data_IF_205515284087
#
_entry.id   IF_205515284087
#
_cell.length_a   1.000
_cell.length_b   1.000
_cell.length_c   1.000
_cell.angle_alpha   90.00
_cell.angle_beta   90.00
_cell.angle_gamma   90.00
#
_symmetry.space_group_name_H-M   'P 1'
#
loop_
_entity.id
_entity.type
_entity.pdbx_description
1 polymer ?
#
# COMPACT_ATOMS: atom_id res chain seq x y z
N UNK A 1 -1.82 -1.50 31.02
CA UNK A 1 -1.12 -1.40 29.64
C UNK A 1 -0.98 -2.93 29.48
N UNK A 2 -1.89 -3.55 28.50
CA UNK A 2 -1.49 -5.05 27.99
C UNK A 2 -0.68 -5.17 26.76
N UNK A 3 -0.18 -5.95 26.80
CA UNK A 3 0.23 -6.34 24.97
C UNK A 3 -0.32 -7.08 24.76
N UNK A 4 -0.06 -6.98 22.85
CA UNK A 4 -0.78 -7.63 21.74
C UNK A 4 -0.86 -8.91 22.38
N UNK A 5 -2.14 -9.99 21.70
CA UNK A 5 -2.43 -10.80 21.96
C UNK A 5 -2.19 -11.79 20.84
N UNK A 6 -1.32 -10.92 19.44
CA UNK A 6 -0.92 -11.53 18.38
C UNK A 6 0.46 -11.72 18.44
N UNK A 7 0.70 -11.63 19.56
CA UNK A 7 2.79 -12.04 19.48
C UNK A 7 2.91 -13.74 19.36
N UNK A 8 3.21 -13.76 18.41
CA UNK A 8 3.75 -15.58 18.27
C UNK A 8 5.25 -15.31 19.24
N UNK A 9 6.01 -14.60 19.22
CA UNK A 9 7.59 -14.67 19.69
C UNK A 9 7.81 -13.85 20.72
N UNK A 10 8.60 -13.92 22.01
CA UNK A 10 8.64 -13.16 22.77
C UNK A 10 10.16 -13.38 23.40
N UNK A 11 11.00 -12.44 23.07
CA UNK A 11 12.53 -12.07 23.69
C UNK A 11 12.36 -10.22 24.19
N UNK A 12 12.50 -10.88 25.60
CA UNK A 12 12.83 -8.90 25.85
C UNK A 12 13.95 -8.73 26.11
N UNK A 13 13.95 -7.23 25.41
CA UNK A 13 15.59 -6.57 25.38
C UNK A 13 15.68 -5.97 26.63
N UNK A 14 16.72 -5.81 27.40
CA UNK A 14 17.50 -4.91 28.33
C UNK A 14 17.02 -3.65 27.83
N UNK A 15 17.61 -3.18 26.49
CA UNK A 15 17.61 -2.03 26.22
C UNK A 15 16.42 -1.27 26.22
N UNK A 16 15.92 -1.08 27.37
CA UNK A 16 14.50 -0.42 27.68
C UNK A 16 14.24 0.57 28.57
N UNK A 17 13.24 1.76 28.92
CA UNK A 17 13.34 2.04 29.67
C UNK A 17 11.99 2.13 30.75
N UNK A 18 12.05 1.55 32.13
CA UNK A 18 10.77 1.15 32.68
C UNK A 18 10.64 1.85 34.00
N UNK A 19 9.54 2.11 33.98
CA UNK A 19 8.54 2.15 32.91
C UNK A 19 8.46 3.64 31.86
N UNK A 20 7.70 3.31 30.83
CA UNK A 20 7.47 4.85 30.43
C UNK A 20 7.00 5.94 30.86
N UNK A 21 7.16 7.08 30.36
CA UNK A 21 6.72 8.52 31.47
C UNK A 21 5.53 9.28 30.68
N UNK A 22 5.06 8.39 29.05
CA UNK A 22 3.91 8.89 28.69
C UNK A 22 2.86 7.76 28.36
N UNK A 23 1.37 8.38 28.17
CA UNK A 23 0.38 7.40 27.72
C UNK A 23 0.85 7.12 26.54
N UNK A 24 0.69 5.30 25.86
CA UNK A 24 0.47 5.54 24.04
C UNK A 24 -0.50 6.26 23.51
N UNK A 25 -0.20 6.96 22.59
CA UNK A 25 -1.06 7.89 21.63
C UNK A 25 -0.57 7.99 20.10
N UNK A 26 0.62 7.22 19.78
CA UNK A 26 1.41 7.39 18.63
C UNK A 26 1.83 5.40 18.28
N UNK A 27 1.80 5.28 17.15
CA UNK A 27 2.35 3.94 16.39
C UNK A 27 3.60 4.71 15.50
N UNK A 28 4.83 4.34 15.95
CA UNK A 28 5.99 4.58 14.58
C UNK A 28 6.55 3.34 14.62
N UNK A 29 6.41 3.49 12.88
CA UNK A 29 6.79 1.96 12.09
C UNK A 29 8.31 2.26 11.48
N UNK A 30 8.69 1.30 11.98
CA UNK A 30 10.29 0.99 11.27
C UNK A 30 10.41 -0.16 10.49
N UNK A 31 11.46 0.04 9.98
CA UNK A 31 12.32 -1.50 9.13
C UNK A 31 13.68 -2.28 9.76
N UNK A 32 13.60 -3.60 9.61
CA UNK A 32 14.42 -4.20 10.07
C UNK A 32 15.85 -3.84 9.04
N UNK A 33 15.85 -3.40 8.34
CA UNK A 33 16.61 -3.45 7.33
C UNK A 33 17.08 -5.19 6.55
N UNK A 34 15.98 -5.38 6.70
CA UNK A 34 16.76 -6.97 6.35
C UNK A 34 15.32 -8.37 6.14
N UNK A 35 15.88 -8.88 5.61
CA UNK A 35 14.67 -10.08 5.72
C UNK A 35 15.32 -11.03 6.74
N UNK A 36 14.79 -10.24 7.76
CA UNK A 36 14.83 -11.00 9.46
C UNK A 36 13.60 -12.06 9.57
N UNK A 37 13.75 -13.04 10.41
CA UNK A 37 12.69 -13.35 11.34
C UNK A 37 12.34 -12.71 12.51
N UNK A 38 11.51 -12.92 13.17
CA UNK A 38 10.76 -12.55 14.72
C UNK A 38 12.19 -12.77 15.62
N UNK A 39 12.51 -14.51 15.26
CA UNK A 39 13.90 -14.55 16.23
C UNK A 39 15.15 -13.64 16.32
N UNK A 40 15.61 -13.53 14.95
CA UNK A 40 16.58 -13.04 14.33
C UNK A 40 16.13 -11.48 14.74
N UNK A 41 15.45 -10.97 14.58
CA UNK A 41 15.26 -9.51 15.04
C UNK A 41 15.31 -9.52 16.79
N UNK A 42 15.04 -10.02 17.51
CA UNK A 42 15.03 -10.20 18.43
C UNK A 42 16.26 -10.67 19.06
N UNK A 43 17.46 -11.48 18.31
CA UNK A 43 18.77 -11.46 19.12
C UNK A 43 19.30 -10.18 18.42
N UNK A 44 19.14 -9.12 17.62
CA UNK A 44 19.55 -8.17 17.46
C UNK A 44 19.53 -7.15 18.35
N UNK A 45 18.36 -7.44 19.16
CA UNK A 45 18.32 -6.45 20.49
C UNK A 45 18.67 -6.83 21.55
N UNK A 46 19.20 -8.21 21.52
CA UNK A 46 18.75 -8.97 23.17
C UNK A 46 20.40 -7.95 23.90
N UNK A 47 21.91 -8.14 23.30
CA UNK A 47 22.41 -7.64 23.69
C UNK A 47 22.63 -6.08 24.13
N UNK A 48 22.81 -5.74 25.33
CA UNK A 48 22.97 -4.64 26.41
C UNK A 48 23.62 -3.51 24.89
N UNK A 49 24.64 -4.09 25.18
CA UNK A 49 25.48 -3.22 23.87
C UNK A 49 24.91 -2.46 22.59
N UNK A 50 23.83 -3.03 22.14
CA UNK A 50 23.02 -2.67 21.08
C UNK A 50 22.34 -1.27 21.00
N UNK A 51 22.13 -1.05 22.44
CA UNK A 51 21.55 0.33 22.82
C UNK A 51 20.49 0.63 22.20
N UNK A 52 19.77 -0.19 21.65
CA UNK A 52 18.98 0.23 20.77
C UNK A 52 17.74 -1.41 21.04
N UNK A 53 16.27 -0.93 20.45
CA UNK A 53 15.15 -1.93 20.42
C UNK A 53 14.14 -1.56 19.72
N UNK A 54 12.67 -2.73 19.62
CA UNK A 54 11.46 -1.97 19.67
C UNK A 54 10.90 -2.57 20.61
N UNK A 55 9.54 -1.91 20.76
CA UNK A 55 8.48 -2.89 21.30
C UNK A 55 8.10 -4.40 20.37
N UNK A 56 7.91 -4.19 18.88
CA UNK A 56 7.27 -5.45 18.66
C UNK A 56 8.23 -5.38 17.10
N UNK A 57 8.29 -6.82 16.10
CA UNK A 57 8.98 -6.76 15.25
C UNK A 57 7.97 -7.53 14.60
N UNK A 58 7.85 -7.59 12.75
CA UNK A 58 6.77 -8.46 12.32
C UNK A 58 8.37 -9.13 11.03
N UNK A 59 7.59 -10.53 11.07
CA UNK A 59 8.64 -11.20 10.46
C UNK A 59 7.70 -11.31 9.05
N UNK A 60 8.70 -11.74 7.80
CA UNK A 60 7.71 -11.94 6.18
C UNK A 60 6.89 -12.93 5.83
N UNK A 61 6.47 -14.02 7.05
CA UNK A 61 5.69 -14.90 7.38
C UNK A 61 4.75 -14.18 7.93
N UNK A 62 4.35 -13.20 8.53
CA UNK A 62 3.30 -12.56 9.05
C UNK A 62 3.66 -12.51 10.80
N UNK A 63 4.73 -13.60 11.33
CA UNK A 63 4.34 -13.52 12.91
C UNK A 63 4.88 -12.53 13.10
N UNK A 64 4.23 -12.35 14.75
CA UNK A 64 4.53 -11.04 15.89
C UNK A 64 5.88 -11.55 16.56
N UNK A 65 6.95 -10.61 16.75
CA UNK A 65 7.89 -10.78 17.98
C UNK A 65 7.42 -9.91 18.82
N UNK A 66 7.60 -10.04 20.32
CA UNK A 66 7.89 -8.53 21.66
C UNK A 66 8.96 -8.45 21.62
N UNK A 67 9.77 -7.26 21.98
CA UNK A 67 11.06 -6.64 22.62
C UNK A 67 11.16 -6.53 23.67
N UNK A 68 10.29 -5.35 23.49
CA UNK A 68 9.89 -4.38 24.74
C UNK A 68 8.19 -4.44 25.27
N UNK A 69 7.99 -4.58 26.52
CA UNK A 69 6.50 -4.49 27.05
C UNK A 69 5.78 -3.19 26.55
N UNK A 70 4.40 -3.06 26.04
CA UNK A 70 3.99 -1.80 26.10
C UNK A 70 4.40 -0.81 27.10
N UNK A 71 4.59 -1.43 28.43
CA UNK A 71 4.31 -0.82 29.75
C UNK A 71 5.66 0.14 29.52
N UNK A 72 6.55 -0.28 28.87
CA UNK A 72 8.18 -0.30 29.21
C UNK A 72 8.66 1.26 27.60
N UNK A 73 8.97 1.77 27.51
CA UNK A 73 9.72 2.70 26.42
C UNK A 73 10.83 1.97 25.85
N UNK A 74 10.38 1.54 24.59
CA UNK A 74 11.46 1.32 23.65
C UNK A 74 12.30 2.43 23.20
N UNK A 75 14.16 1.80 22.82
CA UNK A 75 14.73 2.76 22.45
C UNK A 75 14.88 2.99 21.10
N UNK A 76 14.19 2.93 19.76
CA UNK A 76 13.98 2.20 18.94
C UNK A 76 14.23 3.84 17.38
N UNK A 77 13.49 4.91 17.82
CA UNK A 77 13.77 6.36 17.27
C UNK A 77 14.53 7.39 17.46
N UNK A 78 15.28 7.01 18.45
CA UNK A 78 16.63 8.28 18.76
C UNK A 78 16.19 9.20 19.25
N UNK A 79 14.48 9.24 19.52
CA UNK A 79 13.91 10.43 20.01
C UNK A 79 13.38 9.84 21.43
N UNK A 80 13.72 10.31 22.62
CA UNK A 80 13.33 9.38 24.02
C UNK A 80 11.77 10.07 23.59
N UNK A 81 11.64 11.70 23.73
CA UNK A 81 10.36 12.15 23.90
C UNK A 81 8.93 11.25 23.01
N UNK A 82 9.47 10.58 21.68
CA UNK A 82 8.40 10.30 20.83
C UNK A 82 8.35 8.20 21.12
N UNK A 83 9.67 7.84 21.30
CA UNK A 83 9.63 6.39 22.33
C UNK A 83 8.60 6.44 23.16
N UNK A 84 8.49 7.38 24.37
CA UNK A 84 7.77 7.52 25.47
C UNK A 84 6.46 7.05 25.10
N UNK A 85 5.78 8.23 23.99
CA UNK A 85 4.17 8.16 23.49
C UNK A 85 4.29 7.01 22.55
N UNK A 86 4.87 5.88 21.92
CA UNK A 86 4.87 5.59 20.82
C UNK A 86 4.95 3.65 21.02
N UNK A 87 3.86 3.12 21.13
CA UNK A 87 4.46 1.67 20.23
C UNK A 87 5.35 1.53 19.02
N UNK A 88 6.62 1.22 19.13
CA UNK A 88 7.41 0.83 17.73
C UNK A 88 7.70 -0.28 17.42
N UNK A 89 7.26 -0.56 16.02
CA UNK A 89 6.96 -2.33 15.67
C UNK A 89 8.44 -1.70 14.10
N UNK A 90 9.18 -2.73 13.99
CA UNK A 90 9.97 -3.08 13.22
C UNK A 90 9.31 -4.01 12.22
N UNK A 91 9.45 -3.96 11.02
CA UNK A 91 9.00 -4.94 9.74
C UNK A 91 9.91 -5.40 9.07
N UNK A 92 10.10 -6.68 8.62
CA UNK A 92 11.12 -7.26 7.91
C UNK A 92 10.83 -6.77 6.30
N UNK A 93 11.85 -6.75 5.77
CA UNK A 93 11.99 -6.54 4.04
C UNK A 93 12.04 -7.94 3.61
N UNK A 94 11.31 -7.83 2.57
CA UNK A 94 11.28 -9.06 1.65
C UNK A 94 12.65 -9.68 0.78
N UNK A 95 13.26 -8.30 0.49
CA UNK A 95 14.62 -8.09 -0.35
C UNK A 95 15.12 -6.83 0.56
N UNK A 96 16.86 -6.94 0.37
CA UNK A 96 17.58 -5.94 0.59
C UNK A 96 17.80 -4.96 -0.03
N UNK A 97 17.89 -3.31 -0.10
CA UNK A 97 18.07 -2.35 -0.66
C UNK A 97 17.19 -1.50 -1.25
N UNK A 98 16.72 -0.55 -1.40
CA UNK A 98 16.15 0.62 -1.92
C UNK A 98 15.09 -0.15 -2.92
N UNK A 99 14.07 -0.07 -3.02
CA UNK A 99 12.90 0.42 -2.12
C UNK A 99 12.65 -0.28 -1.00
N UNK A 100 13.58 -1.01 -0.08
CA UNK A 100 13.10 -1.84 1.06
C UNK A 100 11.76 -2.54 1.53
N UNK A 101 11.70 -3.67 -0.16
CA UNK A 101 10.45 -3.92 0.09
C UNK A 101 10.05 -4.81 0.90
N UNK A 102 8.23 -4.61 1.40
CA UNK A 102 7.78 -5.70 2.46
C UNK A 102 6.98 -6.45 2.22
N UNK A 103 6.78 -7.78 2.71
CA UNK A 103 5.80 -8.50 2.13
C UNK A 103 4.50 -8.00 2.38
N UNK A 104 3.51 -9.10 1.49
CA UNK A 104 1.72 -8.82 1.68
C UNK A 104 1.59 -9.47 3.07
N UNK A 105 1.91 -10.32 3.57
CA UNK A 105 1.47 -10.81 4.64
C UNK A 105 2.34 -9.79 6.14
N UNK A 106 3.32 -9.48 5.65
CA UNK A 106 3.81 -8.90 6.67
C UNK A 106 3.29 -7.38 6.97
N UNK A 107 2.62 -6.74 5.50
CA UNK A 107 2.08 -5.34 5.22
C UNK A 107 1.03 -5.17 5.89
N UNK A 108 0.04 -6.72 6.17
CA UNK A 108 -1.22 -6.71 6.43
C UNK A 108 -1.48 -7.38 8.00
N UNK A 109 0.10 -7.98 8.30
CA UNK A 109 -0.30 -8.51 10.49
C UNK A 109 0.20 -7.07 10.58
N UNK A 110 0.78 -6.08 10.20
CA UNK A 110 1.08 -4.41 10.71
C UNK A 110 -0.11 -4.05 10.78
N UNK A 111 -1.21 -3.92 9.76
CA UNK A 111 -2.06 -3.37 10.08
C UNK A 111 -3.21 -4.21 10.92
N UNK A 112 -3.43 -5.28 11.18
CA UNK A 112 -3.83 -5.86 12.09
C UNK A 112 -3.06 -5.41 13.80
N UNK A 113 -1.85 -5.70 13.79
CA UNK A 113 -1.41 -5.14 14.84
C UNK A 113 -1.36 -3.55 15.27
N UNK A 114 -1.30 -2.71 14.50
CA UNK A 114 -1.62 -1.37 14.44
C UNK A 114 -3.30 -1.08 14.94
N UNK A 115 -4.17 -1.65 14.52
CA UNK A 115 -5.55 -1.89 14.93
C UNK A 115 -5.83 -2.49 16.32
N UNK A 116 -5.00 -3.62 16.70
CA UNK A 116 -5.30 -3.85 18.25
C UNK A 116 -4.21 -3.10 18.95
N UNK A 117 -3.41 -2.12 18.63
CA UNK A 117 -2.53 -1.03 19.77
C UNK A 117 -3.73 0.24 19.53
N UNK A 118 -4.03 0.74 18.87
CA UNK A 118 -5.28 1.49 18.73
C UNK A 118 -6.17 1.03 20.00
N UNK A 119 -7.04 -0.07 19.57
CA UNK A 119 -8.47 0.14 20.47
C UNK A 119 -8.06 -0.57 22.32
N UNK A 120 -6.07 -1.30 22.15
CA UNK A 120 -6.17 -1.34 23.78
C UNK A 120 -5.76 0.29 23.84
N UNK A 121 -5.33 1.06 23.86
CA UNK A 121 -4.58 2.51 23.86
C UNK A 121 -5.49 3.70 23.85
N UNK A 122 -6.85 3.30 23.29
CA UNK A 122 -8.02 4.58 23.11
C UNK A 122 -7.78 5.38 21.89
N UNK A 123 -6.64 4.61 21.09
CA UNK A 123 -6.52 5.58 19.86
C UNK A 123 -7.57 5.54 18.98
N UNK A 124 -8.51 6.88 18.56
CA UNK A 124 -10.03 6.51 18.15
C UNK A 124 -9.38 6.69 16.53
N UNK A 125 -8.17 7.11 15.79
CA UNK A 125 -7.93 6.74 14.59
C UNK A 125 -6.75 7.13 14.69
N UNK A 126 -5.72 6.28 13.48
CA UNK A 126 -4.56 6.90 13.36
C UNK A 126 -4.22 7.40 11.89
N UNK A 127 -3.34 8.52 12.12
CA UNK A 127 -3.83 9.81 11.86
C UNK A 127 -2.25 9.83 10.67
N UNK A 128 -2.21 10.16 9.66
CA UNK A 128 -0.91 10.36 9.11
C UNK A 128 -0.64 11.59 8.03
N UNK A 129 0.11 12.55 8.32
CA UNK A 129 -0.07 14.00 8.14
C UNK A 129 1.12 13.76 7.14
N UNK A 130 2.14 13.30 6.97
CA UNK A 130 3.36 13.10 6.45
C UNK A 130 4.78 14.11 7.16
N UNK A 131 4.52 14.34 8.37
CA UNK A 131 5.38 14.61 9.09
C UNK A 131 4.83 14.25 10.65
N UNK A 132 5.56 14.69 11.81
CA UNK A 132 5.14 14.45 13.51
C UNK A 132 4.09 14.89 14.26
N UNK A 133 3.12 15.57 13.38
CA UNK A 133 2.20 15.49 13.96
C UNK A 133 0.78 15.14 14.30
N UNK A 134 0.94 14.13 13.15
CA UNK A 134 0.09 12.88 13.48
C UNK A 134 0.52 11.89 14.20
N UNK A 135 -0.14 10.63 14.17
CA UNK A 135 -0.19 9.74 15.62
C UNK A 135 0.26 8.56 15.10
N UNK A 136 0.44 8.01 13.67
CA UNK A 136 0.88 7.19 12.50
C UNK A 136 2.40 8.09 11.84
N UNK A 137 3.64 7.68 12.72
CA UNK A 137 4.89 8.48 12.25
C UNK A 137 5.67 7.38 11.84
N UNK A 138 6.80 7.54 11.30
CA UNK A 138 8.20 7.09 10.59
C UNK A 138 9.37 7.45 11.37
N UNK A 139 10.13 6.79 11.64
CA UNK A 139 11.66 6.67 12.09
C UNK A 139 12.34 8.25 11.79
N UNK A 140 12.84 8.28 10.05
CA UNK A 140 13.36 9.60 9.69
C UNK A 140 12.66 10.82 9.97
N UNK A 141 12.08 10.83 10.63
CA UNK A 141 11.19 12.88 10.72
C UNK A 141 11.75 12.34 12.42
N UNK A 142 12.28 11.97 13.03
CA UNK A 142 13.22 11.64 14.33
C UNK A 142 14.79 11.82 14.61
N UNK A 143 15.55 11.22 13.37
CA UNK A 143 16.36 10.56 13.53
C UNK A 143 17.14 10.85 11.50
N UNK A 144 18.31 11.45 11.42
CA UNK A 144 18.58 11.29 10.23
C UNK A 144 19.11 9.82 9.50
N UNK A 145 18.18 9.38 9.19
CA UNK A 145 17.99 7.74 8.69
C UNK A 145 17.12 7.53 7.20
N UNK A 146 17.25 6.64 6.57
CA UNK A 146 16.83 6.01 5.38
C UNK A 146 15.01 5.65 5.82
N UNK A 147 15.14 4.92 7.30
CA UNK A 147 14.17 3.90 7.45
C UNK A 147 12.59 4.79 7.56
N UNK A 148 11.41 4.16 7.32
CA UNK A 148 11.37 2.59 7.08
C UNK A 148 11.77 2.36 5.81
N UNK A 149 12.37 3.01 4.71
CA UNK A 149 12.67 2.56 3.55
C UNK A 149 11.15 3.46 2.49
N UNK A 150 11.55 3.40 1.29
CA UNK A 150 10.61 4.27 0.29
C UNK A 150 9.51 3.68 0.16
N UNK A 151 9.55 2.09 0.10
CA UNK A 151 8.10 0.80 -0.04
C UNK A 151 7.15 1.31 1.33
N UNK A 152 8.03 1.13 2.10
CA UNK A 152 7.10 1.16 3.36
C UNK A 152 6.47 2.67 3.70
N UNK A 153 7.35 3.69 3.61
CA UNK A 153 6.99 4.95 3.89
C UNK A 153 5.77 5.51 2.69
N UNK A 154 6.17 5.14 1.60
CA UNK A 154 4.44 4.92 0.53
C UNK A 154 3.13 4.11 0.88
N UNK A 155 3.40 3.47 1.95
CA UNK A 155 2.30 2.71 2.42
C UNK A 155 1.66 3.36 3.46
N UNK A 156 2.08 4.01 4.15
CA UNK A 156 1.45 5.04 5.40
C UNK A 156 -0.02 5.60 5.24
N UNK A 157 -0.08 6.35 4.28
CA UNK A 157 -1.48 6.80 3.75
C UNK A 157 -2.85 5.46 3.86
N UNK A 158 -2.01 4.35 2.89
CA UNK A 158 -2.87 3.33 2.96
C UNK A 158 -2.98 2.73 4.23
N UNK A 159 -2.05 2.15 4.91
CA UNK A 159 -2.05 1.69 6.89
C UNK A 159 -2.72 2.59 7.38
N UNK A 160 -2.91 4.15 7.12
CA UNK A 160 -3.71 4.91 8.29
C UNK A 160 -5.33 4.68 8.31
N UNK A 161 -5.62 4.20 6.69
CA UNK A 161 -7.12 4.04 6.04
C UNK A 161 -7.48 2.45 6.27
N UNK A 162 -7.18 1.75 6.29
CA UNK A 162 -6.97 0.28 6.45
C UNK A 162 -7.28 0.16 8.00
N UNK A 163 -6.45 0.91 8.93
CA UNK A 163 -6.42 0.94 10.47
C UNK A 163 -7.78 1.72 10.39
N UNK A 164 -8.21 2.86 10.14
CA UNK A 164 -9.49 3.32 10.39
C UNK A 164 -10.74 2.77 10.20
N UNK A 165 -10.47 2.46 8.92
CA UNK A 165 -11.51 1.32 8.45
C UNK A 165 -12.47 0.36 9.09
N UNK A 166 -11.29 -0.54 9.92
CA UNK A 166 -11.01 -1.47 10.86
C UNK A 166 -11.28 -1.19 12.22
N UNK A 167 -11.14 0.40 12.48
CA UNK A 167 -11.22 1.10 13.80
C UNK A 167 -13.23 1.45 14.09
N UNK A 168 -13.34 2.19 12.67
CA UNK A 168 -14.93 2.48 12.72
C UNK A 168 -15.61 1.77 12.25
N UNK A 169 -15.27 0.41 11.63
CA UNK A 169 -16.57 -0.56 11.14
C UNK A 169 -17.44 -1.02 12.51
N UNK A 170 -17.31 -0.74 13.82
CA UNK A 170 -17.76 -1.20 14.67
C UNK A 170 -18.62 -0.06 15.78
N UNK A 171 -18.99 0.73 14.88
CA UNK A 171 -20.37 1.96 15.64
C UNK A 171 -21.03 1.78 14.80
N UNK A 172 -22.35 0.77 14.84
CA UNK A 172 -23.51 0.54 14.97
C UNK A 172 -24.09 -0.42 15.97
N UNK A 173 -24.61 0.51 17.03
CA UNK A 173 -25.41 -0.85 17.86
C UNK A 173 -26.15 -1.33 17.99
N UNK A 174 -26.44 -2.58 18.98
CA UNK A 174 -27.34 -3.23 19.40
C UNK A 174 -26.90 -4.77 19.86
N UNK A 175 -26.66 -5.05 20.38
CA UNK A 175 -27.36 -6.35 20.92
C UNK A 175 -27.32 -8.09 19.97
N UNK A 176 -25.86 -8.39 19.47
CA UNK A 176 -26.32 -9.68 19.47
C UNK A 176 -24.72 -10.09 19.21
N UNK A 177 -24.48 -11.56 19.67
CA UNK A 177 -23.21 -12.12 19.86
C UNK A 177 -22.56 -12.43 18.59
N UNK A 178 -21.01 -12.35 18.59
CA UNK A 178 -20.52 -11.63 17.21
C UNK A 178 -20.69 -13.25 16.03
N UNK A 179 -21.30 -12.26 14.96
CA UNK A 179 -20.92 -13.70 13.93
C UNK A 179 -19.83 -12.99 12.62
N UNK A 180 -18.56 -13.02 13.13
CA UNK A 180 -17.79 -13.01 11.98
C UNK A 180 -17.93 -13.36 11.08
N UNK A 181 -18.34 -12.59 9.80
CA UNK A 181 -18.05 -13.27 8.38
C UNK A 181 -18.16 -12.16 7.54
N UNK A 182 -17.79 -11.79 6.87
CA UNK A 182 -17.91 -10.79 5.25
C UNK A 182 -18.36 -12.03 4.30
N UNK A 183 -19.65 -11.47 4.11
CA UNK A 183 -20.72 -11.98 3.17
C UNK A 183 -20.30 -11.84 1.51
N UNK A 184 -20.03 -12.49 0.95
CA UNK A 184 -19.89 -12.41 -0.32
C UNK A 184 -20.98 -12.90 -1.33
N UNK A 185 -21.23 -12.01 -2.10
CA UNK A 185 -22.36 -12.47 -2.55
C UNK A 185 -22.16 -12.64 -4.19
N UNK A 186 -22.63 -13.14 -5.26
CA UNK A 186 -22.29 -13.89 -6.10
C UNK A 186 -23.96 -12.90 -6.92
N UNK A 187 -23.40 -12.16 -7.63
CA UNK A 187 -24.25 -11.34 -8.66
C UNK A 187 -23.75 -11.26 -10.51
N UNK A 188 -25.04 -10.36 -11.16
CA UNK A 188 -24.27 -10.64 -12.70
C UNK A 188 -23.73 -8.83 -12.30
N UNK A 189 -24.34 -7.96 -11.41
CA UNK A 189 -24.35 -6.77 -11.27
C UNK A 189 -24.11 -6.09 -9.54
N UNK A 190 -23.72 -5.31 -8.85
CA UNK A 190 -24.11 -4.84 -7.30
C UNK A 190 -25.66 -4.43 -7.51
N UNK A 191 -25.97 -3.40 -8.42
CA UNK A 191 -27.21 -2.98 -8.57
C UNK A 191 -28.32 -4.13 -8.63
N UNK A 192 -27.90 -5.30 -8.81
CA UNK A 192 -29.10 -6.05 -9.73
C UNK A 192 -29.05 -7.35 -8.60
N UNK A 193 -29.61 -6.81 -7.29
CA UNK A 193 -29.85 -7.62 -6.53
C UNK A 193 -30.59 -9.01 -6.71
N UNK A 194 -31.33 -8.94 -7.61
CA UNK A 194 -32.53 -10.14 -8.06
C UNK A 194 -31.51 -10.80 -8.82
N UNK A 195 -30.45 -10.77 -9.49
CA UNK A 195 -29.69 -11.71 -10.16
C UNK A 195 -28.51 -12.42 -8.70
N UNK A 196 -29.11 -12.37 -7.84
CA UNK A 196 -28.29 -13.05 -6.59
C UNK A 196 -28.39 -14.59 -6.88
N UNK A 197 -27.24 -15.05 -7.11
CA UNK A 197 -27.36 -16.48 -7.14
C UNK A 197 -26.99 -17.31 -5.89
N UNK A 198 -26.42 -16.70 -5.03
CA UNK A 198 -24.98 -17.31 -3.57
C UNK A 198 -24.84 -15.94 -3.03
N UNK A 199 -24.40 -16.37 -1.41
CA UNK A 199 -23.90 -15.53 -0.61
C UNK A 199 -23.09 -16.48 0.14
N UNK A 200 -21.69 -16.17 0.63
CA UNK A 200 -20.97 -17.21 1.21
C UNK A 200 -19.87 -16.34 1.95
N UNK A 201 -19.82 -16.90 3.08
CA UNK A 201 -18.89 -16.28 4.14
C UNK A 201 -17.54 -16.63 3.97
N UNK A 202 -17.40 -17.35 3.04
CA UNK A 202 -15.76 -17.94 2.30
C UNK A 202 -15.44 -17.33 0.80
N UNK A 203 -14.45 -16.83 0.50
CA UNK A 203 -14.32 -15.98 -0.81
C UNK A 203 -14.32 -17.14 -1.58
N UNK A 204 -13.40 -18.60 -1.52
CA UNK A 204 -12.95 -19.12 -2.39
C UNK A 204 -14.22 -20.26 -2.60
N UNK A 205 -14.96 -21.07 -1.50
CA UNK A 205 -16.64 -20.80 -1.51
C UNK A 205 -17.35 -20.33 -2.95
N UNK A 206 -17.09 -18.84 -2.80
CA UNK A 206 -18.16 -17.99 -3.34
C UNK A 206 -17.08 -17.93 -5.38
N UNK A 207 -15.78 -18.16 -5.22
CA UNK A 207 -15.29 -18.11 -6.77
C UNK A 207 -15.63 -19.68 -7.23
N UNK A 208 -15.63 -20.90 -6.27
CA UNK A 208 -15.72 -22.07 -6.74
C UNK A 208 -17.62 -21.91 -7.53
N UNK A 209 -18.43 -21.74 -7.00
CA UNK A 209 -19.67 -20.97 -7.25
C UNK A 209 -19.98 -20.54 -8.29
N UNK A 210 -19.11 -18.99 -8.08
CA UNK A 210 -19.73 -17.82 -9.41
C UNK A 210 -19.72 -18.38 -10.68
N UNK A 211 -20.75 -18.60 -11.12
CA UNK A 211 -21.15 -18.69 -12.78
C UNK A 211 -20.56 -18.15 -13.41
N UNK A 212 -20.34 -18.23 -15.06
CA UNK A 212 -20.20 -17.87 -16.16
C UNK A 212 -21.35 -16.08 -16.07
N UNK A 213 -20.71 -14.99 -16.27
CA UNK A 213 -21.47 -13.89 -16.40
C UNK A 213 -21.87 -13.19 -15.34
N UNK A 214 -21.13 -13.66 -14.01
CA UNK A 214 -21.32 -13.10 -12.90
C UNK A 214 -20.19 -12.45 -11.82
N UNK A 215 -20.10 -12.04 -10.89
CA UNK A 215 -18.91 -11.76 -10.34
C UNK A 215 -19.63 -11.82 -8.67
N UNK A 216 -18.36 -11.91 -8.23
CA UNK A 216 -18.28 -12.21 -6.81
C UNK A 216 -17.85 -10.54 -5.73
N UNK A 217 -19.11 -9.91 -5.09
CA UNK A 217 -19.08 -8.49 -4.41
C UNK A 217 -19.03 -9.13 -2.53
N UNK A 218 -18.04 -8.13 -2.23
CA UNK A 218 -18.18 -7.95 -1.15
C UNK A 218 -19.16 -7.60 -0.24
N UNK A 219 -19.25 -7.08 1.02
CA UNK A 219 -20.26 -6.62 1.86
C UNK A 219 -20.81 -5.15 1.29
N UNK A 220 -19.53 -4.65 0.86
CA UNK A 220 -19.45 -2.92 0.42
C UNK A 220 -19.89 -2.76 -0.87
N UNK A 221 -20.07 -3.91 -1.82
CA UNK A 221 -20.25 -3.88 -3.19
C UNK A 221 -19.34 -4.29 -3.94
N UNK A 222 -17.96 -4.09 -3.58
CA UNK A 222 -16.97 -4.08 -4.44
C UNK A 222 -16.49 -5.96 -5.18
N UNK A 223 -16.19 -5.86 -6.32
CA UNK A 223 -15.88 -6.78 -6.81
C UNK A 223 -15.21 -7.58 -6.40
N UNK A 224 -14.66 -8.54 -5.54
CA UNK A 224 -13.62 -9.51 -5.07
C UNK A 224 -13.15 -10.86 -6.33
N UNK A 225 -14.26 -11.31 -7.24
CA UNK A 225 -13.75 -12.10 -8.48
C UNK A 225 -14.89 -12.04 -9.81
N UNK A 226 -14.58 -11.93 -10.62
CA UNK A 226 -15.50 -12.42 -11.20
C UNK A 226 -15.18 -13.35 -12.68
N UNK A 227 -16.06 -14.09 -12.69
CA UNK A 227 -16.28 -15.07 -14.34
C UNK A 227 -16.98 -14.68 -14.96
N UNK A 228 -16.86 -13.42 -15.22
CA UNK A 228 -17.01 -13.02 -17.27
C UNK A 228 -16.40 -13.06 -18.29
N UNK A 229 -16.50 -13.94 -19.48
CA UNK A 229 -15.95 -13.82 -20.13
C UNK A 229 -14.81 -12.78 -20.78
N UNK A 230 -13.42 -12.78 -20.77
CA UNK A 230 -12.76 -11.99 -21.21
C UNK A 230 -13.55 -11.39 -22.68
N UNK A 231 -14.94 -10.60 -22.68
CA UNK A 231 -14.82 -9.99 -24.19
C UNK A 231 -16.13 -8.51 -23.66
N UNK A 232 -15.38 -7.70 -23.35
CA UNK A 232 -16.10 -6.30 -23.62
C UNK A 232 -15.53 -4.97 -23.15
N UNK A 233 -14.96 -4.33 -23.83
CA UNK A 233 -14.29 -2.96 -23.89
C UNK A 233 -14.83 -2.38 -22.72
N UNK A 234 -14.46 -1.51 -21.74
CA UNK A 234 -15.24 -1.06 -21.02
C UNK A 234 -16.27 0.46 -22.16
N UNK A 235 -17.05 0.57 -22.75
CA UNK A 235 -17.86 1.47 -22.56
C UNK A 235 -18.17 2.28 -21.43
N UNK A 236 -18.21 3.35 -21.57
CA UNK A 236 -19.32 4.13 -20.35
C UNK A 236 -19.79 3.76 -19.19
N UNK A 237 -19.37 3.91 -18.52
CA UNK A 237 -20.02 3.78 -17.22
C UNK A 237 -19.07 4.16 -15.74
N UNK A 238 -20.35 5.15 -15.44
CA UNK A 238 -20.10 6.38 -14.29
C UNK A 238 -20.09 5.26 -12.62
N UNK A 239 -19.16 4.56 -12.85
CA UNK A 239 -18.86 3.65 -11.81
C UNK A 239 -17.30 3.63 -11.23
N UNK A 240 -17.25 3.49 -10.23
CA UNK A 240 -15.38 4.08 -9.71
C UNK A 240 -14.86 2.94 -9.95
N UNK A 241 -13.39 2.75 -10.72
CA UNK A 241 -12.58 1.91 -10.63
C UNK A 241 -11.39 1.48 -9.60
N UNK A 242 -11.33 0.40 -9.28
CA UNK A 242 -10.71 0.17 -7.92
C UNK A 242 -8.89 0.17 -8.59
N UNK A 243 -8.46 -0.21 -9.39
CA UNK A 243 -7.08 0.17 -10.64
C UNK A 243 -7.13 1.48 -10.69
N UNK A 244 -7.91 2.21 -11.09
CA UNK A 244 -7.70 4.21 -11.79
C UNK A 244 -7.58 4.38 -10.03
N UNK A 245 -8.57 4.22 -9.48
CA UNK A 245 -8.38 4.88 -7.96
C UNK A 245 -7.43 4.41 -7.27
N UNK A 246 -6.73 3.47 -7.27
CA UNK A 246 -5.04 3.06 -6.82
C UNK A 246 -4.25 3.62 -7.63
N UNK A 247 -4.52 3.86 -8.74
CA UNK A 247 -3.62 5.06 -9.73
C UNK A 247 -3.29 6.47 -9.56
N UNK A 248 -4.76 6.63 -9.54
CA UNK A 248 -4.87 7.83 -8.82
C UNK A 248 -3.93 8.13 -7.12
N UNK A 249 -4.34 7.43 -6.57
CA UNK A 249 -3.58 7.82 -5.30
C UNK A 249 -1.65 7.88 -5.84
N UNK A 250 -1.17 6.89 -6.97
CA UNK A 250 -0.16 6.82 -7.33
C UNK A 250 0.41 8.01 -7.45
N UNK A 251 -0.81 8.73 -8.44
CA UNK A 251 -0.52 9.68 -9.02
C UNK A 251 -0.02 11.15 -8.35
N UNK A 252 -0.82 11.18 -7.46
CA UNK A 252 -1.05 11.79 -5.96
C UNK A 252 0.06 12.11 -5.60
N UNK A 253 0.88 10.80 -5.27
CA UNK A 253 1.66 10.85 -4.26
C UNK A 253 3.21 11.04 -4.98
N UNK A 254 3.06 11.01 -5.92
CA UNK A 254 4.26 11.08 -6.97
C UNK A 254 4.55 12.44 -8.16
N UNK A 255 3.47 13.12 -8.69
CA UNK A 255 3.15 13.95 -9.54
C UNK A 255 2.53 15.05 -9.30
N UNK A 256 1.28 15.13 -8.51
CA UNK A 256 0.20 15.75 -8.23
C UNK A 256 -0.70 16.05 -7.13
N UNK A 257 0.19 16.34 -5.96
CA UNK A 257 -0.38 16.78 -4.73
C UNK A 257 -1.95 17.21 -4.52
N UNK A 258 -3.04 16.83 -4.09
CA UNK A 258 -4.16 17.29 -4.32
C UNK A 258 -5.31 16.55 -5.23
N UNK A 259 -5.06 15.56 -5.74
CA UNK A 259 -5.74 14.90 -7.02
C UNK A 259 -7.09 13.59 -5.59
N UNK A 260 -8.07 14.09 -6.51
CA UNK A 260 -9.08 13.35 -5.81
C UNK A 260 -8.66 11.30 -6.26
N UNK A 261 -9.10 10.68 -5.93
CA UNK A 261 -8.54 9.28 -5.90
C UNK A 261 -10.61 8.43 -6.11
N UNK A 262 -10.89 9.15 -6.70
CA UNK A 262 -12.57 8.66 -6.88
C UNK A 262 -12.59 7.11 -8.10
N UNK A 263 -11.92 6.82 -8.70
CA UNK A 263 -11.95 5.29 -9.42
C UNK A 263 -12.52 6.31 -10.62
N UNK A 264 -12.87 7.30 -10.58
CA UNK A 264 -13.29 7.94 -12.25
C UNK A 264 -11.87 8.92 -12.77
N UNK A 265 -11.89 8.30 -14.29
CA UNK A 265 -11.13 8.82 -15.14
C UNK A 265 -11.27 9.93 -16.10
N UNK A 266 -11.41 11.28 -15.26
CA UNK A 266 -11.97 12.57 -15.25
C UNK A 266 -10.44 13.59 -16.36
N UNK A 267 -10.84 14.57 -16.35
CA UNK A 267 -9.57 15.73 -16.77
C UNK A 267 -8.06 16.08 -16.22
N UNK A 268 -8.44 15.86 -14.82
CA UNK A 268 -7.69 15.67 -13.79
C UNK A 268 -6.57 14.50 -13.38
N UNK A 269 -7.60 13.44 -14.36
CA UNK A 269 -6.96 12.52 -14.04
C UNK A 269 -6.01 11.90 -15.34
N UNK A 270 -6.38 12.63 -16.49
CA UNK A 270 -5.45 12.80 -17.59
C UNK A 270 -4.01 13.48 -17.21
N UNK A 271 -4.44 15.26 -16.73
CA UNK A 271 -3.95 15.80 -16.11
C UNK A 271 -2.72 15.02 -15.32
N UNK A 272 -2.46 14.36 -14.37
CA UNK A 272 -1.99 13.75 -13.25
C UNK A 272 -0.96 13.01 -14.36
N UNK A 273 -1.43 12.18 -15.09
CA UNK A 273 -0.87 11.36 -15.89
C UNK A 273 0.62 12.03 -16.71
N UNK A 274 0.08 12.92 -17.43
CA UNK A 274 1.21 13.52 -17.88
C UNK A 274 2.22 14.26 -16.80
N UNK A 275 1.59 15.02 -15.62
CA UNK A 275 2.77 14.88 -14.57
C UNK A 275 3.87 13.85 -14.13
N UNK A 276 3.00 12.99 -13.71
CA UNK A 276 3.89 11.58 -13.47
C UNK A 276 4.65 11.59 -14.55
N UNK A 277 4.04 11.82 -15.87
CA UNK A 277 5.37 11.51 -17.02
C UNK A 277 6.20 12.45 -16.54
N UNK A 278 5.92 13.73 -16.94
CA UNK A 278 7.02 15.07 -17.10
C UNK A 278 7.97 14.76 -15.53
N UNK A 279 7.72 14.52 -14.56
CA UNK A 279 8.53 13.85 -13.08
C UNK A 279 9.57 12.56 -13.39
N UNK A 280 9.19 12.02 -13.53
CA UNK A 280 9.68 10.95 -14.01
C UNK A 280 10.84 11.21 -15.05
N UNK A 281 10.90 11.91 -16.05
CA UNK A 281 11.64 11.94 -16.76
C UNK A 281 12.33 13.18 -16.59
N UNK A 282 12.00 13.83 -15.43
CA UNK A 282 12.90 14.62 -15.34
C UNK A 282 13.60 14.39 -13.66
N UNK A 283 13.35 13.05 -13.09
CA UNK A 283 13.97 12.60 -12.10
C UNK A 283 14.86 11.09 -12.95
N UNK A 284 15.10 10.28 -13.62
CA UNK A 284 15.85 9.65 -14.65
C UNK A 284 16.91 10.26 -15.75
N UNK A 285 16.23 11.63 -16.20
CA UNK A 285 16.71 12.48 -17.65
C UNK A 285 17.11 13.38 -17.50
N UNK A 286 17.27 13.81 -16.54
CA UNK A 286 17.20 15.59 -15.73
C UNK A 286 16.66 16.18 -16.78
N UNK A 287 15.39 15.75 -17.28
CA UNK A 287 15.12 16.81 -18.30
C UNK A 287 14.52 18.03 -18.45
N UNK A 288 14.31 18.93 -16.54
CA UNK A 288 14.29 20.62 -16.52
C UNK A 288 12.65 20.31 -17.02
N UNK A 289 11.66 19.50 -16.74
CA UNK A 289 10.29 19.84 -17.07
C UNK A 289 9.60 20.62 -16.33
N UNK A 290 8.68 21.63 -16.45
CA UNK A 290 7.59 22.14 -15.43
C UNK A 290 6.38 21.21 -15.58
N UNK A 291 6.10 20.61 -14.19
CA UNK A 291 5.30 19.54 -13.98
C UNK A 291 3.27 20.18 -13.99
N UNK A 292 3.18 20.49 -15.15
CA UNK A 292 2.13 21.64 -15.67
C UNK A 292 1.19 20.74 -15.91
N UNK A 293 1.31 19.44 -16.67
CA UNK A 293 -0.25 18.36 -16.69
C UNK A 293 0.12 18.69 -18.14
N UNK A 294 0.56 19.68 -18.81
CA UNK A 294 0.18 19.80 -20.56
C UNK A 294 1.71 18.87 -21.25
N UNK A 295 1.24 18.33 -22.20
CA UNK A 295 2.00 17.53 -23.10
C UNK A 295 2.48 18.62 -24.20
N UNK A 296 3.72 19.43 -24.30
CA UNK A 296 4.25 19.92 -24.96
C UNK A 296 5.57 20.02 -25.95
N UNK A 297 6.11 20.64 -26.82
CA UNK A 297 7.66 19.96 -27.94
C UNK A 297 8.89 20.00 -26.90
N UNK A 298 8.65 20.09 -25.71
CA UNK A 298 9.74 20.08 -24.37
C UNK A 298 9.28 18.78 -23.37
N UNK A 299 8.18 18.05 -23.35
CA UNK A 299 8.13 16.93 -22.99
C UNK A 299 8.07 15.94 -24.12
N UNK A 300 7.86 16.29 -25.66
CA UNK A 300 7.89 15.15 -26.49
C UNK A 300 9.43 15.12 -27.04
N UNK A 301 10.28 15.96 -26.95
CA UNK A 301 11.66 15.60 -26.90
C UNK A 301 12.47 15.48 -25.91
N UNK A 302 11.55 15.22 -24.48
CA UNK A 302 12.06 14.61 -23.03
C UNK A 302 12.14 13.05 -23.37
N UNK A 303 10.84 12.69 -23.64
CA UNK A 303 10.20 11.32 -24.09
C UNK A 303 11.64 10.64 -25.10
N UNK A 304 11.53 11.22 -25.98
CA UNK A 304 12.25 11.08 -27.58
C UNK A 304 12.14 9.24 -27.59
N UNK A 305 13.20 8.79 -27.62
CA UNK A 305 13.63 7.18 -27.97
C UNK A 305 13.69 6.17 -26.96
N UNK A 306 13.43 6.98 -25.63
CA UNK A 306 13.65 6.18 -24.87
C UNK A 306 12.55 4.96 -24.32
N UNK A 307 12.82 3.94 -24.04
CA UNK A 307 12.17 2.42 -23.83
C UNK A 307 11.97 2.46 -22.37
N UNK A 308 10.75 1.68 -21.66
CA UNK A 308 11.32 0.64 -20.70
C UNK A 308 10.43 -0.88 -20.76
N UNK A 309 11.41 -1.95 -20.12
CA UNK A 309 10.97 -2.72 -20.54
C UNK A 309 11.45 -4.36 -19.76
N UNK A 310 11.29 -5.09 -19.27
CA UNK A 310 11.50 -6.17 -18.17
C UNK A 310 13.03 -6.11 -17.65
N UNK A 311 12.61 -6.59 -16.41
CA UNK A 311 14.03 -5.87 -15.51
C UNK A 311 14.10 -5.30 -15.31
N UNK A 312 14.05 -3.96 -15.80
CA UNK A 312 14.47 -2.36 -15.68
C UNK A 312 13.98 -2.35 -14.24
N UNK A 313 14.10 -0.86 -13.69
CA UNK A 313 13.98 -0.22 -12.74
C UNK A 313 14.43 0.68 -12.33
N UNK A 314 13.56 1.99 -12.39
CA UNK A 314 13.68 3.22 -12.73
C UNK A 314 12.01 3.87 -12.44
N UNK A 315 12.13 5.20 -12.34
CA UNK A 315 11.32 6.31 -12.19
C UNK A 315 10.08 6.20 -13.43
N UNK A 316 10.74 5.80 -14.58
CA UNK A 316 9.82 5.73 -16.10
C UNK A 316 9.31 4.66 -15.82
N UNK A 317 9.83 3.67 -15.19
CA UNK A 317 8.44 2.13 -14.60
C UNK A 317 7.65 2.45 -13.93
N UNK A 318 7.81 3.61 -12.90
CA UNK A 318 6.69 4.48 -12.19
C UNK A 318 5.92 4.83 -12.27
N UNK A 319 6.12 5.65 -13.32
CA UNK A 319 5.27 6.15 -14.56
C UNK A 319 4.18 5.49 -15.34
N UNK A 320 5.00 4.23 -15.82
CA UNK A 320 3.99 3.14 -16.86
C UNK A 320 3.08 2.59 -16.38
N UNK A 321 4.06 2.16 -14.34
CA UNK A 321 3.09 1.23 -13.63
C UNK A 321 1.79 2.32 -13.56
N UNK A 322 1.45 3.25 -13.03
CA UNK A 322 1.00 4.70 -12.51
C UNK A 322 -0.03 4.56 -14.38
N UNK A 323 0.29 5.24 -14.93
CA UNK A 323 0.09 5.13 -16.12
C UNK A 323 -0.94 4.26 -16.92
N UNK A 324 -0.73 3.01 -16.74
CA UNK A 324 -1.47 1.72 -17.18
C UNK A 324 -2.47 1.49 -15.94
N UNK A 325 -2.29 1.55 -14.64
CA UNK A 325 -3.42 1.56 -13.40
C UNK A 325 -4.20 3.09 -13.59
N UNK A 326 -4.22 4.28 -14.66
CA UNK A 326 -5.14 5.23 -15.04
C UNK A 326 -6.17 4.88 -15.83
N UNK A 327 -5.38 3.95 -16.71
CA UNK A 327 -6.08 3.46 -17.69
C UNK A 327 -7.02 2.07 -17.40
N UNK A 328 -6.98 1.79 -16.50
CA UNK A 328 -7.67 0.27 -15.57
C UNK A 328 -7.30 -0.89 -15.58
N UNK A 329 -5.72 -0.93 -16.26
CA UNK A 329 -4.85 -1.76 -16.23
C UNK A 329 -4.34 -2.04 -15.06
N UNK A 330 -3.92 -3.55 -14.47
CA UNK A 330 -3.20 -3.81 -13.07
C UNK A 330 -1.69 -4.26 -13.25
N UNK A 331 -1.32 -3.76 -12.98
CA UNK A 331 0.13 -3.91 -12.99
C UNK A 331 0.83 -4.50 -11.71
N UNK A 332 -0.46 -5.31 -10.75
CA UNK A 332 0.14 -5.00 -9.00
C UNK A 332 0.75 -4.07 -8.52
N UNK A 333 0.60 -2.76 -8.90
CA UNK A 333 1.09 -1.52 -7.91
C UNK A 333 2.14 -1.09 -8.97
N UNK A 334 2.82 0.34 -8.20
CA UNK A 334 3.28 1.11 -8.55
C UNK A 334 4.81 1.38 -7.99
N UNK A 335 5.57 0.08 -7.66
CA UNK A 335 6.90 -0.18 -7.21
C UNK A 335 8.11 0.27 -7.86
N UNK A 336 8.01 0.35 -9.40
CA UNK A 336 9.43 1.18 -10.22
C UNK A 336 10.07 0.02 -10.38
N UNK A 337 9.76 -1.82 -10.16
CA UNK A 337 10.11 -2.48 -10.99
C UNK A 337 9.21 -3.42 -12.68
N UNK A 338 9.68 -3.32 -13.61
CA UNK A 338 9.02 -3.89 -14.30
C UNK A 338 9.07 -5.36 -14.47
N UNK A 339 8.06 -6.09 -13.53
CA UNK A 339 8.27 -7.71 -13.46
C UNK A 339 6.83 -7.90 -14.83
N UNK A 340 6.95 -8.96 -14.41
CA UNK A 340 6.21 -10.06 -15.36
C UNK A 340 4.67 -9.26 -15.19
N UNK A 341 3.90 -8.87 -13.95
CA UNK A 341 2.94 -8.17 -13.93
C UNK A 341 2.67 -7.07 -14.67
N UNK A 342 3.62 -6.39 -14.70
CA UNK A 342 3.69 -4.92 -15.67
C UNK A 342 3.87 -5.10 -17.39
N UNK A 343 4.76 -6.20 -17.43
CA UNK A 343 4.83 -6.75 -18.84
C UNK A 343 3.65 -7.09 -19.60
N UNK A 344 3.01 -8.47 -18.95
CA UNK A 344 1.44 -8.47 -19.10
C UNK A 344 0.37 -7.27 -19.44
N UNK A 345 0.20 -6.45 -18.69
CA UNK A 345 -0.37 -5.14 -18.86
C UNK A 345 -0.27 -4.26 -19.75
N UNK A 346 1.59 -4.22 -19.64
CA UNK A 346 1.80 -3.48 -21.02
C UNK A 346 1.25 -4.17 -22.86
N UNK A 347 1.42 -5.20 -22.31
CA UNK A 347 1.00 -6.24 -23.73
C UNK A 347 -0.68 -6.10 -24.03
N UNK A 348 -1.30 -6.36 -23.03
CA UNK A 348 -2.59 -6.33 -23.00
C UNK A 348 -3.09 -4.48 -23.27
N UNK A 349 -2.53 -3.75 -22.96
CA UNK A 349 -2.42 -2.54 -23.23
C UNK A 349 -2.28 -2.03 -24.54
N UNK A 350 -1.68 -2.69 -25.48
CA UNK A 350 -0.93 -2.32 -26.52
C UNK A 350 -1.63 -3.38 -27.63
N UNK A 351 -2.23 -4.34 -26.86
CA UNK A 351 -2.94 -4.94 -27.97
C UNK A 351 -4.94 -4.21 -27.98
N UNK A 352 -5.21 -3.86 -27.09
CA UNK A 352 -6.59 -3.08 -26.58
C UNK A 352 -6.20 -1.85 -27.36
N UNK A 353 -5.05 -1.36 -27.65
CA UNK A 353 -5.11 -0.06 -28.66
C UNK A 353 -4.42 -0.33 -29.88
N UNK A 354 -4.51 -1.17 -30.15
CA UNK A 354 -3.64 -1.48 -31.91
C UNK A 354 -2.19 -1.25 -31.74
N UNK A 355 -1.64 -1.32 -31.01
CA UNK A 355 -0.21 -1.17 -30.52
C UNK A 355 0.65 -2.17 -30.85
N UNK A 356 2.18 -2.24 -31.56
CA UNK A 356 2.77 -3.21 -31.53
C UNK A 356 3.09 -4.32 -30.03
N UNK A 357 1.93 -5.38 -29.93
CA UNK A 357 1.93 -6.00 -28.54
C UNK A 357 3.74 -6.66 -28.65
N UNK A 358 4.47 -5.53 -28.22
CA UNK A 358 5.95 -6.53 -28.08
C UNK A 358 6.19 -6.75 -26.32
N UNK A 359 5.30 -6.32 -25.56
CA UNK A 359 5.61 -5.81 -23.98
C UNK A 359 6.73 -5.03 -23.57
N UNK A 360 6.97 -3.97 -24.67
CA UNK A 360 7.93 -2.53 -24.16
C UNK A 360 7.30 -1.43 -24.58
N UNK A 361 7.53 -0.87 -23.19
CA UNK A 361 6.98 0.67 -23.42
C UNK A 361 7.37 1.54 -23.89
N UNK A 362 7.27 1.87 -24.89
CA UNK A 362 8.45 3.28 -25.61
C UNK A 362 7.22 4.33 -26.11
N UNK A 363 7.65 5.03 -27.23
CA UNK A 363 7.28 6.29 -27.35
C UNK A 363 5.63 6.34 -27.47
N UNK A 364 5.22 5.26 -28.64
CA UNK A 364 4.03 4.93 -28.79
C UNK A 364 2.84 4.93 -27.79
N UNK A 365 3.68 3.56 -26.66
CA UNK A 365 3.16 3.09 -25.91
C UNK A 365 2.90 4.50 -24.29
N UNK A 366 3.75 5.03 -24.50
CA UNK A 366 3.35 6.41 -23.40
C UNK A 366 2.60 7.69 -23.78
N UNK A 367 2.66 7.75 -25.04
CA UNK A 367 2.08 9.18 -25.84
C UNK A 367 0.68 8.37 -25.89
N UNK A 368 0.50 7.07 -26.57
CA UNK A 368 -1.10 6.76 -25.86
C UNK A 368 -1.88 6.58 -24.84
N UNK A 369 -0.57 6.00 -23.82
CA UNK A 369 -1.09 6.20 -22.02
C UNK A 369 -2.14 7.75 -21.54
N UNK A 370 -1.14 8.61 -22.26
CA UNK A 370 -1.18 10.18 -21.78
C UNK A 370 -2.59 10.59 -22.81
N UNK A 371 -2.90 10.45 -23.14
CA UNK A 371 -4.18 10.63 -24.42
C UNK A 371 -5.80 9.93 -23.55
#
# INVERSE_FOLDING_TARGET
>A
MSNSSLVNYTKISPNRTSPRNHKIDRITIHHMAGNLTVEQCGNVFAPSSRQASANYGIGNDGRVGMYVEEKDRSWCSSNSANDHRAVTIEVANSATGEPWPVSDKALNKLVDLCVDICKRNGIPNLVYTGDTSGNLTMHRWFAPTGCPGTYLASKFPWIAEQVNKRLNGNQSSGNNPPVSGELYRIRKSWSDAKSQIGAYRNLESAKKECKEGYSVYNEDGNVVYSNKPESSKPDGNTGANPIIRDGQIHARNFAMPGLGADGIRGPRTKEAGIRVLQQAMNLDYGAGLTLDGKWGKKSESALGKHTVRRGEKQYMVIALQILLMLKGYDCNGADGHFGAGCEKAVRQYQADHGLTVDGIAGYNTFKSLIQ
#
